data_IF_388729031680
#
_entry.id   IF_388729031680
#
_cell.length_a   1.000
_cell.length_b   1.000
_cell.length_c   1.000
_cell.angle_alpha   90.00
_cell.angle_beta   90.00
_cell.angle_gamma   90.00
#
_symmetry.space_group_name_H-M   'P 1'
#
loop_
_entity.id
_entity.type
_entity.pdbx_description
1 polymer ?
#
# COMPACT_ATOMS: atom_id res chain seq x y z
N UNK A 1 -1.99 -2.00 18.81
CA UNK A 1 -1.60 -2.13 17.57
C UNK A 1 -2.82 -3.49 17.11
N UNK A 2 -3.97 -2.78 16.27
CA UNK A 2 -5.13 -3.47 15.55
C UNK A 2 -4.99 -4.17 15.35
N UNK A 3 -4.64 -5.74 15.17
CA UNK A 3 -4.36 -6.83 14.62
C UNK A 3 -5.48 -6.99 13.34
N UNK A 4 -6.71 -6.74 13.23
CA UNK A 4 -7.78 -6.64 12.28
C UNK A 4 -7.77 -5.67 11.48
N UNK A 5 -7.06 -4.38 11.90
CA UNK A 5 -6.87 -3.23 11.23
C UNK A 5 -5.68 -3.64 10.75
N UNK A 6 -4.71 -4.20 10.65
CA UNK A 6 -3.34 -4.64 10.43
C UNK A 6 -2.90 -5.18 9.15
N UNK A 7 -4.38 -6.25 9.45
CA UNK A 7 -4.31 -7.51 8.05
C UNK A 7 -5.34 -7.09 7.04
N UNK A 8 -6.05 -6.09 7.21
CA UNK A 8 -7.14 -5.51 6.37
C UNK A 8 -6.20 -4.75 5.33
N UNK A 9 -5.54 -3.75 5.93
CA UNK A 9 -4.74 -2.88 5.17
C UNK A 9 -3.40 -3.75 4.55
N UNK A 10 -2.90 -4.84 4.59
CA UNK A 10 -1.85 -5.59 4.18
C UNK A 10 -2.88 -6.61 2.84
N UNK A 11 -3.77 -6.82 3.35
CA UNK A 11 -4.70 -7.83 2.28
C UNK A 11 -4.90 -6.29 1.09
N UNK A 12 -5.67 -5.47 1.07
CA UNK A 12 -5.63 -4.52 0.63
C UNK A 12 -4.02 -3.77 -0.50
N UNK A 13 -3.43 -3.96 0.46
CA UNK A 13 -1.61 -4.11 -0.31
C UNK A 13 -1.39 -5.40 -1.28
N UNK A 14 -1.95 -6.78 -0.60
CA UNK A 14 -1.84 -7.81 -1.25
C UNK A 14 -2.33 -7.95 -2.67
N UNK A 15 -3.74 -7.55 -2.80
CA UNK A 15 -4.67 -7.75 -4.07
C UNK A 15 -4.37 -6.65 -4.78
N UNK A 16 -3.98 -5.46 -4.35
CA UNK A 16 -3.24 -4.39 -5.71
C UNK A 16 -2.20 -5.29 -6.41
N UNK A 17 -0.97 -5.97 -5.17
CA UNK A 17 0.05 -6.30 -5.83
C UNK A 17 -0.22 -7.61 -7.15
N UNK A 18 -1.14 -8.48 -6.19
CA UNK A 18 -1.41 -9.54 -7.27
C UNK A 18 -2.60 -9.32 -8.59
N UNK A 19 -2.81 -8.10 -8.72
CA UNK A 19 -3.83 -7.20 -9.83
C UNK A 19 -2.74 -6.43 -10.45
N UNK A 20 -1.66 -6.21 -9.95
CA UNK A 20 -0.15 -5.88 -10.70
C UNK A 20 0.34 -7.14 -11.65
N UNK A 21 0.49 -7.94 -10.83
CA UNK A 21 1.08 -9.43 -11.41
C UNK A 21 0.26 -9.85 -12.75
N UNK A 22 -0.97 -10.22 -12.42
CA UNK A 22 -1.91 -10.70 -13.35
C UNK A 22 -2.03 -9.69 -14.45
N UNK A 23 -1.64 -8.40 -14.42
CA UNK A 23 -1.36 -7.26 -15.58
C UNK A 23 -0.13 -7.73 -16.58
N UNK A 24 0.83 -8.00 -15.66
CA UNK A 24 2.36 -8.31 -16.06
C UNK A 24 2.38 -9.95 -16.84
N UNK A 25 1.37 -10.91 -16.20
CA UNK A 25 0.92 -11.98 -16.78
C UNK A 25 0.43 -11.98 -18.24
N UNK A 26 -0.33 -11.20 -18.36
CA UNK A 26 -1.38 -10.97 -19.24
C UNK A 26 -0.55 -10.04 -20.41
N UNK A 27 0.34 -9.23 -20.25
CA UNK A 27 1.40 -8.17 -21.34
C UNK A 27 2.54 -8.19 -20.56
N UNK A 28 3.45 -9.40 -21.25
CA UNK A 28 5.13 -8.88 -20.29
C UNK A 28 5.44 -8.16 -20.96
N UNK A 29 5.16 -7.15 -21.98
CA UNK A 29 6.05 -6.43 -22.95
C UNK A 29 5.42 -5.01 -22.53
N UNK A 30 3.93 -5.23 -22.16
CA UNK A 30 3.53 -3.81 -21.63
C UNK A 30 4.52 -3.08 -19.77
N UNK A 31 5.45 -4.35 -19.35
CA UNK A 31 6.08 -4.02 -17.94
C UNK A 31 6.17 -2.47 -18.03
N UNK A 32 7.24 -2.15 -18.98
CA UNK A 32 7.91 -0.93 -19.17
C UNK A 32 6.99 0.37 -18.61
N UNK A 33 5.30 0.42 -19.24
CA UNK A 33 4.29 1.48 -18.98
C UNK A 33 3.08 0.96 -17.92
N UNK A 34 3.11 -0.37 -17.58
CA UNK A 34 2.82 -0.61 -16.22
C UNK A 34 3.02 -0.65 -14.90
N UNK A 35 4.54 -1.05 -14.87
CA UNK A 35 5.35 -1.23 -13.42
C UNK A 35 4.91 0.50 -12.81
N UNK A 36 5.48 1.48 -14.05
CA UNK A 36 5.26 2.87 -13.21
C UNK A 36 4.20 3.46 -12.10
N UNK A 37 2.93 2.85 -12.86
CA UNK A 37 1.76 2.99 -12.31
C UNK A 37 1.16 2.34 -10.94
N UNK A 38 1.67 0.79 -11.44
CA UNK A 38 1.01 -0.25 -10.22
C UNK A 38 2.10 -0.76 -9.40
N UNK A 39 3.06 -0.04 -9.34
CA UNK A 39 4.09 0.02 -7.88
C UNK A 39 4.41 1.06 -7.04
N UNK A 40 3.67 2.04 -7.29
CA UNK A 40 3.54 3.38 -6.49
C UNK A 40 2.39 3.21 -5.92
N UNK A 41 1.36 2.48 -6.35
CA UNK A 41 0.07 1.72 -5.64
C UNK A 41 0.44 1.17 -4.38
N UNK A 42 1.61 -0.01 -4.60
CA UNK A 42 1.37 -1.10 -3.85
C UNK A 42 2.20 -0.05 -2.64
N UNK A 43 3.24 0.85 -2.75
CA UNK A 43 4.16 1.54 -1.77
C UNK A 43 2.98 2.31 -1.02
N UNK A 44 1.95 2.87 -2.13
CA UNK A 44 1.26 3.90 -1.03
C UNK A 44 0.18 2.92 -0.38
N UNK A 45 -0.64 1.53 -0.47
CA UNK A 45 -0.79 0.94 0.32
C UNK A 45 -0.04 0.48 1.13
N UNK A 46 1.12 -0.18 1.24
CA UNK A 46 2.15 -0.70 2.19
C UNK A 46 2.50 0.71 3.63
N UNK A 47 2.66 1.76 2.81
CA UNK A 47 3.06 3.27 3.73
C UNK A 47 1.70 3.32 4.43
N UNK A 48 0.30 3.31 4.18
CA UNK A 48 -0.92 3.33 4.49
C UNK A 48 -0.38 2.14 5.88
N UNK A 49 -0.58 1.06 5.54
CA UNK A 49 -1.05 -0.24 6.61
C UNK A 49 0.44 0.39 7.84
N UNK A 50 1.43 0.60 7.36
CA UNK A 50 2.71 0.87 8.45
C UNK A 50 2.03 2.12 9.51
N UNK A 51 1.50 3.63 8.19
CA UNK A 51 1.47 4.61 9.10
C UNK A 51 0.39 4.70 9.90
N UNK A 52 -0.57 4.08 9.49
CA UNK A 52 -1.63 4.04 10.49
C UNK A 52 -1.91 3.08 11.70
N UNK A 53 -0.57 1.67 11.57
CA UNK A 53 -0.86 0.52 12.23
C UNK A 53 -1.19 1.01 14.43
N UNK A 54 -0.59 2.43 14.49
CA UNK A 54 -0.83 2.64 15.70
C UNK A 54 -2.20 3.32 16.37
N UNK A 55 -2.68 3.79 15.30
CA UNK A 55 -4.05 4.69 15.65
C UNK A 55 -4.95 3.52 14.98
N UNK A 56 -5.09 2.40 14.69
CA UNK A 56 -6.08 1.80 13.31
C UNK A 56 -7.10 2.69 12.07
N UNK A 57 -8.48 2.36 12.58
CA UNK A 57 -9.24 3.32 12.00
C UNK A 57 -9.18 4.23 11.99
N UNK A 58 -9.28 4.55 13.88
CA UNK A 58 -8.74 6.40 14.34
C UNK A 58 -7.56 7.18 13.37
N UNK A 59 -7.21 6.97 12.41
CA UNK A 59 -6.09 7.24 11.87
C UNK A 59 -6.71 8.31 10.39
N UNK A 60 -7.45 7.87 9.60
CA UNK A 60 -8.41 8.16 8.97
C UNK A 60 -9.12 9.60 9.12
N UNK A 61 -9.65 9.99 10.44
CA UNK A 61 -10.11 11.30 10.53
C UNK A 61 -8.87 12.23 11.48
N UNK A 62 -7.68 11.51 11.59
CA UNK A 62 -6.72 12.25 12.46
C UNK A 62 -5.15 12.64 11.73
N UNK A 63 -5.32 11.64 10.34
CA UNK A 63 -3.52 11.94 9.52
C UNK A 63 -4.24 12.35 8.51
N UNK A 64 -3.64 13.02 7.96
CA UNK A 64 -3.34 13.63 6.70
C UNK A 64 -3.51 12.40 5.42
N UNK A 65 -4.32 12.38 4.65
CA UNK A 65 -3.94 10.65 2.96
C UNK A 65 -2.98 11.12 2.56
N UNK A 66 -2.34 12.42 2.33
CA UNK A 66 -0.91 12.34 1.95
C UNK A 66 0.28 11.51 2.89
N UNK A 67 -0.21 11.84 4.41
CA UNK A 67 0.81 11.55 5.12
C UNK A 67 0.80 10.01 5.32
N UNK A 68 -0.56 9.51 5.47
CA UNK A 68 -1.03 8.03 5.27
C UNK A 68 0.16 7.51 3.98
N UNK A 69 -0.18 7.64 2.82
CA UNK A 69 0.34 7.13 1.91
C UNK A 69 2.36 7.44 1.75
N UNK A 70 2.54 8.64 2.59
CA UNK A 70 3.94 8.56 2.12
C UNK A 70 5.16 7.65 2.42
N UNK A 71 6.05 7.56 2.41
CA UNK A 71 7.36 6.78 2.69
C UNK A 71 7.51 6.85 4.18
N UNK A 72 7.25 5.91 4.62
CA UNK A 72 7.49 5.90 6.42
C UNK A 72 8.41 6.77 6.95
N UNK A 73 8.31 7.69 8.02
CA UNK A 73 9.38 8.99 8.47
C UNK A 73 10.11 7.75 9.93
N UNK A 74 9.89 6.48 10.08
CA UNK A 74 10.49 6.20 11.20
C UNK A 74 10.74 4.72 10.65
N UNK A 75 10.64 4.71 9.68
CA UNK A 75 11.16 3.04 8.90
C UNK A 75 12.50 2.67 9.54
N UNK A 76 13.39 1.63 10.10
CA UNK A 76 14.39 1.03 10.48
C UNK A 76 14.76 0.51 9.30
N UNK A 77 16.12 1.50 9.33
CA UNK A 77 16.90 0.90 7.90
C UNK A 77 18.07 -0.17 8.67
#
# INVERSE_FOLDING_TARGET
MDAEWVLATLTDALETLESAIEEVEADPDAIAELLPAAIPAVYAKLNYAWNSRILGAAALDQVDHDELIAFPKDLPF
#
